data_IF_699854667267
#
_entry.id   IF_699854667267
#
_cell.length_a   1.000
_cell.length_b   1.000
_cell.length_c   1.000
_cell.angle_alpha   90.00
_cell.angle_beta   90.00
_cell.angle_gamma   90.00
#
_symmetry.space_group_name_H-M   'P 1'
#
loop_
_entity.id
_entity.type
_entity.pdbx_description
1 polymer ?
#
# COMPACT_ATOMS: atom_id res chain seq x y z
N UNK A 1 -14.30 -7.32 -18.58
CA UNK A 1 -14.07 -8.17 -17.46
C UNK A 1 -15.59 -8.33 -16.45
N UNK A 2 -16.25 -9.45 -16.14
CA UNK A 2 -17.61 -8.95 -15.62
C UNK A 2 -17.08 -9.76 -13.95
N UNK A 3 -17.10 -9.09 -12.93
CA UNK A 3 -16.75 -9.43 -11.25
C UNK A 3 -17.83 -10.40 -10.91
N UNK A 4 -17.51 -11.30 -11.34
CA UNK A 4 -18.64 -12.32 -10.87
C UNK A 4 -18.42 -13.02 -9.28
N UNK A 5 -19.29 -13.73 -8.58
CA UNK A 5 -19.16 -14.45 -7.26
C UNK A 5 -18.07 -15.51 -7.39
N UNK A 6 -17.64 -16.47 -8.51
CA UNK A 6 -16.95 -17.29 -8.65
C UNK A 6 -15.53 -16.21 -8.52
N UNK A 7 -15.46 -15.43 -9.49
CA UNK A 7 -13.96 -14.89 -9.34
C UNK A 7 -13.25 -14.11 -7.95
N UNK A 8 -14.54 -13.59 -7.40
CA UNK A 8 -14.03 -13.40 -6.01
C UNK A 8 -13.42 -14.53 -4.91
N UNK A 9 -14.45 -15.17 -5.01
CA UNK A 9 -13.93 -16.83 -4.19
C UNK A 9 -12.51 -17.46 -4.99
N UNK A 10 -12.36 -17.19 -6.21
CA UNK A 10 -10.70 -17.23 -6.51
C UNK A 10 -9.93 -16.08 -5.97
N UNK A 11 -10.23 -15.38 -5.10
CA UNK A 11 -8.95 -14.28 -4.87
C UNK A 11 -8.00 -14.80 -3.60
N UNK A 12 -6.97 -15.04 -4.27
CA UNK A 12 -5.91 -15.49 -3.20
C UNK A 12 -4.49 -14.56 -2.99
N UNK A 13 -4.14 -14.31 -1.92
CA UNK A 13 -3.14 -13.25 -1.51
C UNK A 13 -1.99 -13.16 -2.61
N UNK A 14 -1.63 -12.03 -3.42
CA UNK A 14 -0.82 -11.88 -4.63
C UNK A 14 0.33 -11.41 -3.79
N UNK A 15 0.66 -11.10 -2.57
CA UNK A 15 2.15 -10.43 -2.02
C UNK A 15 1.98 -10.14 -0.74
N UNK A 16 3.16 -10.73 -0.49
CA UNK A 16 3.52 -10.21 1.50
C UNK A 16 4.12 -9.72 1.56
N UNK A 17 4.62 -8.48 2.10
CA UNK A 17 5.54 -7.38 2.44
C UNK A 17 5.76 -7.60 4.07
N UNK A 18 7.46 -7.95 4.09
CA UNK A 18 7.81 -8.06 5.62
C UNK A 18 8.88 -7.19 6.08
N UNK A 19 8.58 -6.01 5.43
CA UNK A 19 10.03 -4.42 5.13
C UNK A 19 9.87 -3.83 6.37
N UNK A 20 8.68 -3.69 7.04
CA UNK A 20 8.36 -3.32 8.41
C UNK A 20 8.47 -3.92 9.31
N UNK A 21 9.38 -3.13 10.16
CA UNK A 21 9.64 -3.99 11.61
C UNK A 21 8.89 -3.97 12.53
N UNK A 22 8.10 -3.00 12.72
CA UNK A 22 7.18 -2.61 13.65
C UNK A 22 5.62 -2.63 13.23
N UNK A 23 4.30 -2.02 13.80
CA UNK A 23 3.47 -2.36 13.69
C UNK A 23 2.97 -1.14 12.32
N UNK A 24 2.27 -1.69 11.25
CA UNK A 24 1.65 -0.51 10.47
C UNK A 24 0.74 -0.23 10.57
N UNK A 25 0.92 1.55 10.93
CA UNK A 25 -0.46 2.00 11.15
C UNK A 25 -1.45 2.49 10.28
N UNK A 26 -1.02 2.98 8.94
CA UNK A 26 -1.51 3.35 7.91
C UNK A 26 -1.00 2.48 6.39
N UNK A 27 -1.89 2.34 5.48
CA UNK A 27 -2.06 1.56 4.27
C UNK A 27 -3.06 2.69 3.31
N UNK A 28 -2.27 3.02 2.15
CA UNK A 28 -3.01 3.78 1.00
C UNK A 28 -2.61 3.49 -0.43
N UNK A 29 -3.52 3.44 -1.45
CA UNK A 29 -2.92 2.84 -2.61
C UNK A 29 -3.07 4.39 -3.64
N UNK A 30 -2.60 4.79 -4.42
CA UNK A 30 -2.32 5.85 -5.50
C UNK A 30 -3.75 5.71 -6.06
N UNK A 31 -4.08 6.56 -6.74
CA UNK A 31 -5.83 6.69 -7.71
C UNK A 31 -5.96 6.13 -8.74
N UNK A 32 -4.51 5.55 -9.26
CA UNK A 32 -4.27 5.12 -10.30
C UNK A 32 -4.02 3.09 -9.77
N UNK A 33 -3.94 2.97 -8.84
CA UNK A 33 -3.74 1.69 -8.62
C UNK A 33 -2.24 0.73 -8.60
N UNK A 34 -1.14 1.69 -9.33
CA UNK A 34 0.11 1.70 -9.62
C UNK A 34 0.98 1.14 -8.53
N UNK A 35 0.43 2.12 -7.30
CA UNK A 35 1.63 1.97 -6.60
C UNK A 35 0.62 1.98 -4.87
N UNK A 36 1.21 1.53 -3.83
CA UNK A 36 0.94 1.23 -2.07
C UNK A 36 2.00 2.38 -1.40
N UNK A 37 1.55 2.55 -0.15
CA UNK A 37 2.11 3.13 0.80
C UNK A 37 1.81 2.53 2.02
N UNK A 38 3.18 1.87 2.55
CA UNK A 38 2.71 1.97 4.31
C UNK A 38 3.40 2.52 5.10
N UNK A 39 2.79 2.81 5.96
CA UNK A 39 3.57 3.97 7.70
C UNK A 39 3.32 2.77 8.45
N UNK A 40 4.85 2.38 9.43
CA UNK A 40 5.11 1.82 10.14
C UNK A 40 5.80 3.07 11.57
N UNK A 41 5.05 1.98 12.65
CA UNK A 41 5.46 2.92 14.11
C UNK A 41 7.23 2.82 14.21
N UNK A 42 7.93 2.01 13.11
CA UNK A 42 9.37 2.08 13.06
C UNK A 42 10.59 3.15 12.08
N UNK A 43 9.42 4.59 12.42
CA UNK A 43 9.66 5.52 11.53
C UNK A 43 9.96 5.50 9.76
N UNK A 44 9.50 4.21 9.48
CA UNK A 44 9.65 3.79 7.86
C UNK A 44 8.51 4.24 7.15
N UNK A 45 8.52 4.45 6.05
CA UNK A 45 7.27 4.60 5.22
C UNK A 45 7.96 3.85 4.10
N UNK A 46 7.33 2.70 3.34
CA UNK A 46 7.75 2.28 2.73
C UNK A 46 6.61 2.20 1.06
N UNK A 47 7.01 2.29 0.44
CA UNK A 47 6.29 2.44 -1.30
C UNK A 47 6.97 1.14 -1.84
N UNK A 48 5.40 0.33 -2.30
CA UNK A 48 5.38 -0.72 -3.02
C UNK A 48 4.60 -0.34 -4.43
N UNK A 49 5.58 -0.81 -5.45
CA UNK A 49 4.86 -1.08 -6.58
C UNK A 49 4.30 -1.82 -6.37
N UNK A 50 2.63 -1.88 -7.28
CA UNK A 50 1.89 -3.01 -7.13
C UNK A 50 2.06 -3.67 -8.96
N UNK A 51 2.72 -3.14 -9.93
CA UNK A 51 2.68 -3.99 -10.82
C UNK A 51 4.10 -5.08 -10.85
N UNK A 52 5.15 -3.95 -10.67
CA UNK A 52 5.95 -5.24 -10.22
C UNK A 52 6.31 -6.35 -8.99
N UNK A 53 5.40 -5.99 -7.40
CA UNK A 53 5.37 -6.19 -6.17
C UNK A 53 6.56 -6.04 -5.40
N UNK A 54 7.49 -4.88 -6.08
CA UNK A 54 8.51 -4.95 -5.12
C UNK A 54 8.41 -3.81 -4.51
N UNK A 55 9.13 -3.31 -3.13
CA UNK A 55 9.64 -2.18 -2.14
C UNK A 55 10.03 -1.47 -3.39
N UNK A 56 9.39 -0.21 -3.70
CA UNK A 56 10.29 0.64 -4.95
C UNK A 56 11.48 1.15 -3.93
N UNK A 57 11.07 1.97 -2.87
CA UNK A 57 12.28 2.23 -1.42
C UNK A 57 11.74 2.31 -0.04
N UNK A 58 12.29 2.59 0.64
CA UNK A 58 11.96 2.86 2.03
C UNK A 58 12.36 4.80 2.14
N UNK A 59 11.56 5.01 2.82
CA UNK A 59 11.83 6.69 3.01
C UNK A 59 11.89 7.06 4.56
N UNK A 60 12.76 7.62 4.66
CA UNK A 60 13.28 8.03 6.45
C UNK A 60 11.91 9.21 6.71
N UNK A 61 11.71 9.36 7.53
CA UNK A 61 10.85 10.62 7.96
C UNK A 61 11.73 11.99 8.15
N UNK A 62 11.97 12.57 7.42
CA UNK A 62 12.48 14.10 6.75
C UNK A 62 11.71 15.07 6.66
N UNK A 63 10.58 14.75 6.19
CA UNK A 63 9.38 15.74 6.26
C UNK A 63 8.03 14.90 6.69
N UNK A 64 7.25 14.22 7.88
CA UNK A 64 6.13 14.13 8.13
C UNK A 64 4.90 15.54 7.87
N UNK A 65 5.31 15.60 6.52
CA UNK A 65 4.04 16.28 6.33
C UNK A 65 2.79 15.72 5.98
N UNK A 66 1.67 15.11 6.68
CA UNK A 66 0.96 13.87 6.98
C UNK A 66 0.46 14.78 5.60
N UNK A 67 0.23 13.09 4.64
CA UNK A 67 -0.30 13.48 3.52
C UNK A 67 -1.78 13.03 3.67
N UNK A 68 -2.25 13.88 3.69
CA UNK A 68 -3.98 14.16 4.43
C UNK A 68 -4.83 12.73 4.05
N UNK A 69 -5.88 12.50 4.97
CA UNK A 69 -6.79 11.55 4.65
C UNK A 69 -8.06 12.49 3.69
N UNK A 70 -8.23 11.22 2.66
CA UNK A 70 -9.59 11.17 1.88
C UNK A 70 -9.58 12.26 0.89
N UNK A 71 -10.18 12.05 -0.12
CA UNK A 71 -11.01 12.34 -1.30
C UNK A 71 -11.47 10.87 -1.97
N UNK A 72 -12.53 10.06 -1.39
CA UNK A 72 -13.18 9.37 -2.95
C UNK A 72 -13.82 10.40 -3.68
N UNK A 73 -14.27 10.36 -4.57
CA UNK A 73 -15.06 11.33 -5.39
C UNK A 73 -16.04 10.35 -6.24
N UNK A 74 -17.40 10.16 -6.04
CA UNK A 74 -18.31 9.74 -6.58
C UNK A 74 -18.54 10.53 -7.78
#
# INVERSE_FOLDING_TARGET
MKLTDMVLRSFRVAKVFRENSDKINCLDFSPNGETVISSSDDDSIVLYDCQEGKPKGHLLPSKCSMIGAVSGQA
#
